data_IF_997344570305
#
_entry.id   IF_997344570305
#
_cell.length_a   1.000
_cell.length_b   1.000
_cell.length_c   1.000
_cell.angle_alpha   90.00
_cell.angle_beta   90.00
_cell.angle_gamma   90.00
#
_symmetry.space_group_name_H-M   'P 1'
#
loop_
_entity.id
_entity.type
_entity.pdbx_description
1 polymer ?
#
# COMPACT_ATOMS: atom_id res chain seq x y z
N UNK A 1 -36.95 -12.44 27.13
CA UNK A 1 -35.20 -12.68 27.03
C UNK A 1 -34.71 -12.03 27.89
N UNK A 2 -33.68 -13.97 28.19
CA UNK A 2 -32.64 -13.63 29.27
C UNK A 2 -31.77 -13.16 29.21
N UNK A 3 -31.13 -12.39 30.34
CA UNK A 3 -29.87 -11.53 30.25
C UNK A 3 -28.92 -12.83 29.51
N UNK A 4 -28.28 -13.75 29.89
CA UNK A 4 -28.07 -14.90 29.20
C UNK A 4 -27.92 -14.20 27.54
N UNK A 5 -29.06 -14.41 27.44
CA UNK A 5 -29.23 -14.51 26.00
C UNK A 5 -28.72 -12.93 24.91
N UNK A 6 -29.46 -11.99 26.05
CA UNK A 6 -28.85 -10.73 25.47
C UNK A 6 -27.24 -10.78 25.28
N UNK A 7 -26.32 -11.19 26.46
CA UNK A 7 -24.87 -10.92 26.20
C UNK A 7 -24.32 -12.01 25.22
N UNK A 8 -25.45 -12.97 25.09
CA UNK A 8 -24.50 -14.22 23.99
C UNK A 8 -24.83 -12.93 22.42
N UNK A 9 -25.90 -12.87 22.33
CA UNK A 9 -26.29 -11.87 20.92
C UNK A 9 -24.85 -10.78 20.80
N UNK A 10 -25.10 -9.50 21.92
CA UNK A 10 -23.86 -8.86 21.54
C UNK A 10 -22.49 -9.27 21.18
N UNK A 11 -21.91 -10.74 22.06
CA UNK A 11 -20.65 -11.05 21.88
C UNK A 11 -20.85 -11.30 20.47
N UNK A 12 -21.80 -12.03 19.70
CA UNK A 12 -21.80 -12.32 18.20
C UNK A 12 -21.19 -11.10 17.84
N UNK A 13 -22.11 -10.41 17.83
CA UNK A 13 -22.45 -9.11 17.06
C UNK A 13 -20.70 -8.42 16.98
N UNK A 14 -20.20 -8.35 18.43
CA UNK A 14 -18.88 -7.55 18.23
C UNK A 14 -17.94 -8.55 17.87
N UNK A 15 -18.06 -9.74 17.12
CA UNK A 15 -17.32 -10.78 17.22
C UNK A 15 -17.31 -10.51 15.31
N UNK A 16 -18.51 -10.21 14.75
CA UNK A 16 -18.90 -9.96 13.52
C UNK A 16 -18.51 -8.86 13.07
N UNK A 17 -18.50 -8.09 13.89
CA UNK A 17 -17.59 -6.17 13.47
C UNK A 17 -16.12 -6.36 13.63
N UNK A 18 -15.80 -7.23 13.97
CA UNK A 18 -14.19 -7.32 14.20
C UNK A 18 -14.05 -8.22 13.17
N UNK A 19 -14.58 -8.35 12.09
CA UNK A 19 -14.16 -9.42 11.20
C UNK A 19 -14.27 -9.08 10.26
N UNK A 20 -15.52 -8.16 9.50
CA UNK A 20 -15.60 -6.76 9.15
C UNK A 20 -14.32 -6.08 8.94
N UNK A 21 -14.38 -5.39 10.03
CA UNK A 21 -13.01 -4.59 10.21
C UNK A 21 -11.68 -5.27 9.56
N UNK A 22 -11.28 -6.64 9.75
CA UNK A 22 -10.14 -7.35 9.76
C UNK A 22 -10.59 -7.68 7.82
N UNK A 23 -11.80 -7.43 7.55
CA UNK A 23 -11.77 -7.76 5.92
C UNK A 23 -11.60 -6.38 5.08
N UNK A 24 -10.97 -5.52 6.01
CA UNK A 24 -10.75 -4.47 5.05
C UNK A 24 -9.70 -4.65 4.06
N UNK A 25 -9.32 -4.04 3.12
CA UNK A 25 -8.23 -4.01 2.59
C UNK A 25 -6.88 -3.66 3.11
N UNK A 26 -5.95 -4.51 3.00
CA UNK A 26 -5.13 -3.93 2.79
C UNK A 26 -4.20 -3.29 1.63
N UNK A 27 -3.73 -2.37 1.85
CA UNK A 27 -3.58 -1.62 0.57
C UNK A 27 -1.90 -1.77 0.57
N UNK A 28 -0.99 -1.82 0.09
CA UNK A 28 0.48 -1.79 -0.18
C UNK A 28 0.97 -1.49 -1.40
N UNK A 29 2.34 -1.05 -1.61
CA UNK A 29 2.98 -0.12 -2.58
C UNK A 29 4.11 -1.48 -2.74
N UNK A 30 4.38 -1.98 -4.12
CA UNK A 30 5.20 -2.44 -4.26
C UNK A 30 6.07 -1.74 -5.03
N UNK A 31 7.25 -0.93 -5.15
CA UNK A 31 8.44 -0.83 -5.30
C UNK A 31 9.08 -1.59 -6.32
N UNK A 32 9.26 -1.58 -7.43
CA UNK A 32 10.17 -2.27 -8.44
C UNK A 32 11.29 -1.56 -9.08
N UNK A 33 12.40 -1.73 -9.35
CA UNK A 33 13.41 -1.46 -9.83
C UNK A 33 14.38 -2.52 -11.03
N UNK A 34 13.75 -2.51 -11.85
CA UNK A 34 14.07 -3.67 -13.43
C UNK A 34 13.31 -4.20 -13.45
N UNK A 35 12.04 -4.81 -12.90
CA UNK A 35 11.50 -5.77 -12.96
C UNK A 35 11.44 -6.61 -11.52
N UNK A 36 12.18 -5.62 -10.46
CA UNK A 36 12.33 -6.72 -8.87
C UNK A 36 12.02 -5.93 -7.86
N UNK A 37 11.35 -6.47 -7.36
CA UNK A 37 10.38 -5.69 -6.19
C UNK A 37 11.55 -5.27 -4.62
N UNK A 38 12.13 -4.09 -4.82
CA UNK A 38 12.82 -3.64 -3.63
C UNK A 38 12.63 -2.94 -2.99
N UNK A 39 11.16 -3.09 -2.87
CA UNK A 39 10.17 -2.71 -0.70
C UNK A 39 9.08 -2.44 -1.34
N UNK A 40 8.53 -3.09 -0.19
CA UNK A 40 6.68 -3.18 -0.17
C UNK A 40 6.57 -2.02 1.02
N UNK A 41 5.45 -1.19 0.54
CA UNK A 41 4.99 0.04 1.49
C UNK A 41 3.79 -0.59 1.84
N UNK A 42 3.92 -0.41 3.40
CA UNK A 42 2.07 -0.55 3.66
C UNK A 42 1.93 1.17 3.61
N UNK A 43 0.50 1.06 2.84
CA UNK A 43 -0.35 2.29 2.68
C UNK A 43 -0.89 2.74 3.90
N UNK A 44 -1.21 2.14 4.71
CA UNK A 44 -1.91 2.48 6.00
C UNK A 44 -1.26 3.16 7.01
N UNK A 45 -0.15 3.83 6.70
CA UNK A 45 0.64 4.54 7.69
C UNK A 45 1.27 5.41 6.38
N UNK A 46 1.67 7.01 7.03
CA UNK A 46 1.79 8.02 6.64
C UNK A 46 2.86 7.68 6.58
N UNK A 47 4.22 7.66 5.80
CA UNK A 47 5.38 8.00 6.17
C UNK A 47 6.23 8.11 4.57
N UNK A 48 7.59 8.27 4.85
CA UNK A 48 8.31 8.41 4.12
C UNK A 48 9.13 7.22 3.46
N UNK A 49 9.68 6.84 2.19
CA UNK A 49 10.92 5.61 2.28
C UNK A 49 11.79 6.39 1.07
N UNK A 50 12.72 5.66 0.99
CA UNK A 50 13.82 6.44 0.13
C UNK A 50 14.29 5.13 -0.64
N UNK A 51 14.57 5.20 -1.81
CA UNK A 51 14.85 3.76 -2.49
C UNK A 51 15.75 4.72 -3.30
N UNK A 52 16.99 3.76 -4.07
CA UNK A 52 17.97 4.31 -4.97
C UNK A 52 17.25 3.77 -6.04
N UNK A 53 17.55 4.91 -6.91
CA UNK A 53 16.91 4.77 -8.39
C UNK A 53 18.18 4.45 -9.38
N UNK A 54 18.06 5.04 -10.67
CA UNK A 54 19.29 4.44 -11.64
C UNK A 54 20.34 5.79 -11.61
N UNK A 55 19.56 7.02 -11.53
CA UNK A 55 20.30 8.43 -11.37
C UNK A 55 20.21 8.75 -10.18
N UNK A 56 19.40 8.09 -9.04
CA UNK A 56 20.30 8.37 -7.80
C UNK A 56 18.47 8.63 -6.80
N UNK A 57 18.79 8.87 -5.20
CA UNK A 57 17.72 8.65 -4.51
C UNK A 57 16.11 9.43 -4.77
N UNK A 58 15.35 8.70 -4.65
CA UNK A 58 13.87 8.29 -5.35
C UNK A 58 13.24 8.54 -3.79
N UNK A 59 12.40 9.37 -3.05
CA UNK A 59 11.79 9.54 -1.91
C UNK A 59 10.46 9.63 -2.58
N UNK A 60 9.79 8.20 -1.68
CA UNK A 60 7.97 8.21 -1.64
C UNK A 60 7.88 8.45 -0.66
N UNK A 61 6.45 9.20 -0.60
CA UNK A 61 5.45 9.42 0.17
C UNK A 61 4.35 8.78 0.41
N UNK A 62 3.99 8.38 1.71
CA UNK A 62 2.63 7.81 1.73
C UNK A 62 1.71 8.71 2.84
N UNK A 63 0.48 9.32 2.06
CA UNK A 63 -0.30 10.04 2.84
C UNK A 63 -1.86 9.76 2.90
N UNK A 64 -2.46 10.02 4.06
CA UNK A 64 -4.40 8.98 3.79
C UNK A 64 -4.00 8.21 2.79
N UNK A 65 -3.84 6.97 2.54
CA UNK A 65 -3.24 5.60 2.04
C UNK A 65 -3.28 5.89 0.38
N UNK A 66 -2.09 7.10 0.16
CA UNK A 66 -2.13 7.13 -1.04
C UNK A 66 -0.28 7.23 -1.34
N UNK A 67 -0.28 7.40 -2.44
CA UNK A 67 1.39 7.37 -2.22
C UNK A 67 1.75 8.14 -3.97
N UNK A 68 3.41 8.88 -3.61
CA UNK A 68 3.72 9.89 -4.43
C UNK A 68 4.92 9.18 -4.44
N UNK A 69 5.55 9.77 -5.37
CA UNK A 69 7.29 9.87 -5.43
C UNK A 69 7.27 11.52 -5.23
N UNK A 70 8.01 11.79 -3.97
CA UNK A 70 7.97 13.81 -3.61
C UNK A 70 9.29 14.20 -4.13
N UNK A 71 10.73 13.45 -3.80
CA UNK A 71 11.70 13.97 -4.47
C UNK A 71 11.62 13.20 -5.78
N UNK A 72 13.06 13.26 -6.36
CA UNK A 72 13.69 12.24 -7.36
C UNK A 72 15.28 12.76 -8.00
N UNK A 73 16.00 12.18 -8.00
CA UNK A 73 17.31 12.79 -8.80
C UNK A 73 16.69 12.57 -10.21
N UNK A 74 16.16 13.43 -10.84
CA UNK A 74 16.03 13.80 -12.37
C UNK A 74 15.94 14.79 -13.29
N UNK A 75 16.13 14.79 -14.55
CA UNK A 75 16.85 16.28 -14.93
C UNK A 75 15.42 17.08 -15.06
N UNK A 76 14.15 16.25 -14.98
CA UNK A 76 13.00 17.38 -15.09
C UNK A 76 11.66 17.18 -14.18
N UNK A 77 12.81 15.97 -13.07
CA UNK A 77 11.49 15.62 -12.04
C UNK A 77 9.94 15.46 -12.61
N UNK A 78 9.92 14.50 -13.65
CA UNK A 78 8.84 13.67 -14.41
C UNK A 78 7.72 13.04 -13.26
N UNK A 79 8.88 12.01 -12.08
CA UNK A 79 8.31 11.35 -11.45
C UNK A 79 7.42 11.79 -10.42
N UNK A 80 7.96 12.80 -9.51
CA UNK A 80 6.73 13.66 -8.73
C UNK A 80 6.04 14.67 -9.18
N UNK A 81 5.71 14.63 -10.75
CA UNK A 81 4.93 15.40 -11.09
C UNK A 81 3.74 14.94 -11.10
N UNK A 82 3.73 13.64 -11.21
CA UNK A 82 2.78 12.68 -11.24
C UNK A 82 2.26 12.47 -10.32
N UNK A 83 2.52 13.04 -9.54
CA UNK A 83 1.70 13.45 -8.22
C UNK A 83 0.76 11.51 -7.54
N UNK A 84 -0.61 12.16 -6.81
CA UNK A 84 -0.79 10.56 -6.28
C UNK A 84 -1.42 9.88 -7.07
N UNK A 85 -0.73 8.81 -7.52
CA UNK A 85 -1.05 7.65 -8.18
C UNK A 85 -1.15 6.10 -7.67
N UNK A 86 -1.86 5.68 -8.41
CA UNK A 86 -1.81 3.76 -8.25
C UNK A 86 -0.74 3.02 -8.95
N UNK A 87 -0.52 3.78 -10.26
CA UNK A 87 0.89 3.49 -10.64
C UNK A 87 1.60 4.36 -11.36
N UNK A 88 3.05 4.40 -10.59
CA UNK A 88 3.76 6.01 -10.85
C UNK A 88 5.15 5.13 -11.65
N UNK A 89 5.45 5.49 -12.91
CA UNK A 89 6.46 5.69 -13.34
C UNK A 89 7.61 6.42 -13.76
N UNK A 90 8.45 5.76 -12.98
CA UNK A 90 10.03 6.97 -13.25
C UNK A 90 11.11 6.33 -13.86
N UNK A 91 10.70 6.31 -15.48
CA UNK A 91 11.61 5.88 -16.37
C UNK A 91 13.05 6.28 -16.13
N UNK A 92 13.48 7.87 -15.62
CA UNK A 92 14.84 8.21 -15.64
C UNK A 92 15.36 6.94 -14.90
N UNK A 93 14.79 6.96 -13.19
CA UNK A 93 14.79 6.24 -11.94
C UNK A 93 14.70 4.49 -12.53
N UNK A 94 14.12 4.06 -13.65
CA UNK A 94 14.02 2.25 -13.62
C UNK A 94 12.93 1.86 -12.61
N UNK A 95 12.35 3.18 -11.68
CA UNK A 95 11.51 2.51 -10.99
C UNK A 95 9.69 2.34 -11.17
N UNK A 96 9.39 1.29 -11.05
CA UNK A 96 7.57 1.46 -11.13
C UNK A 96 7.06 1.30 -9.57
N UNK A 97 6.31 1.93 -9.07
CA UNK A 97 5.67 1.69 -7.96
C UNK A 97 3.73 1.65 -8.64
N UNK A 98 3.78 0.55 -7.83
CA UNK A 98 2.05 -0.17 -8.15
C UNK A 98 1.47 -0.41 -6.85
N UNK A 99 0.35 0.25 -6.56
CA UNK A 99 -0.54 0.04 -5.40
C UNK A 99 -1.47 -1.31 -5.69
N UNK A 100 -1.79 -2.23 -4.67
CA UNK A 100 -2.59 -3.71 -5.17
C UNK A 100 -2.77 -3.81 -3.45
N UNK A 101 -3.34 -4.70 -3.36
CA UNK A 101 -4.39 -4.89 -2.59
C UNK A 101 -2.88 -6.46 -2.06
N UNK A 102 -3.35 -6.29 -0.81
CA UNK A 102 -2.31 -7.44 0.25
C UNK A 102 -3.63 -8.66 0.03
N UNK A 103 -2.86 -9.44 -0.69
CA UNK A 103 -3.94 -10.86 -0.98
C UNK A 103 -3.26 -11.81 -0.91
N UNK A 104 -2.80 -12.22 0.47
CA UNK A 104 -1.88 -13.00 0.84
C UNK A 104 -2.82 -14.72 0.68
N UNK A 105 -3.65 -14.61 1.06
CA UNK A 105 -4.67 -16.22 1.08
C UNK A 105 -4.76 -16.38 -0.44
N UNK A 106 -5.68 -15.56 -1.05
CA UNK A 106 -6.20 -15.91 -1.88
C UNK A 106 -5.23 -16.19 -3.11
N UNK A 107 -4.72 -15.52 -3.28
CA UNK A 107 -3.37 -16.34 -4.34
C UNK A 107 -3.10 -17.61 -4.12
N UNK A 108 -2.91 -17.80 -3.06
CA UNK A 108 -2.87 -19.08 -3.15
C UNK A 108 -3.28 -20.22 -3.33
N UNK A 109 -4.35 -19.65 -2.60
CA UNK A 109 -5.51 -20.63 -2.95
C UNK A 109 -6.31 -21.17 -3.97
N UNK A 110 -6.07 -19.81 -4.78
CA UNK A 110 -7.25 -19.88 -6.09
C UNK A 110 -6.41 -20.80 -7.12
N UNK A 111 -5.38 -21.27 -6.94
CA UNK A 111 -4.64 -21.70 -8.03
C UNK A 111 -4.65 -23.28 -7.90
#
# INVERSE_FOLDING_TARGET
>A
MNKNDVKLIIIVLIFFIIKVYKNNDSMIANVYYEDKIIETIDLNKNSEYTVKGYNGDVVIEVKDKKIRVKEEESPRHLCSKQGYDDVIICLPNKIVIKVEKEDNELDGVVK
#
